data_IF_255618560052
#
_entry.id   IF_255618560052
#
_cell.length_a   1.000
_cell.length_b   1.000
_cell.length_c   1.000
_cell.angle_alpha   90.00
_cell.angle_beta   90.00
_cell.angle_gamma   90.00
#
_symmetry.space_group_name_H-M   'P 1'
#
loop_
_entity.id
_entity.type
_entity.pdbx_description
1 polymer ?
#
# COMPACT_ATOMS: atom_id res chain seq x y z
N UNK A 1 20.59 -52.20 9.36
CA UNK A 1 22.01 -52.56 10.16
C UNK A 1 23.02 -51.18 9.68
N UNK A 2 23.11 -50.46 11.27
CA UNK A 2 24.99 -49.66 11.11
C UNK A 2 25.84 -49.10 10.59
N UNK A 3 25.26 -47.55 10.62
CA UNK A 3 26.32 -47.10 11.57
C UNK A 3 26.10 -45.66 11.71
N UNK A 4 25.77 -45.56 13.01
CA UNK A 4 26.17 -43.86 13.41
C UNK A 4 27.98 -43.76 13.39
N UNK A 5 28.16 -42.47 13.38
CA UNK A 5 29.76 -42.03 13.60
C UNK A 5 29.21 -40.48 14.41
N UNK A 6 29.59 -40.81 15.75
CA UNK A 6 29.89 -39.29 16.99
C UNK A 6 31.79 -40.23 17.03
N UNK A 7 32.45 -38.90 17.45
CA UNK A 7 33.77 -38.94 18.14
C UNK A 7 33.89 -37.30 18.21
N UNK A 8 33.85 -36.32 19.11
CA UNK A 8 34.80 -36.20 20.39
C UNK A 8 35.94 -35.99 19.99
N UNK A 9 36.79 -35.12 20.86
CA UNK A 9 37.04 -34.60 22.20
C UNK A 9 38.39 -34.21 22.10
N UNK A 10 38.73 -32.82 22.80
CA UNK A 10 39.82 -32.49 23.53
C UNK A 10 40.70 -31.48 23.38
N UNK A 11 40.44 -30.07 23.85
CA UNK A 11 41.13 -30.20 25.36
C UNK A 11 42.21 -29.72 25.18
N UNK A 12 43.05 -28.73 25.65
CA UNK A 12 44.21 -28.44 26.69
C UNK A 12 45.19 -27.37 25.19
N UNK A 13 45.53 -25.87 26.04
CA UNK A 13 46.40 -25.14 26.91
C UNK A 13 47.74 -24.99 26.29
N UNK A 14 48.27 -23.84 26.37
CA UNK A 14 49.51 -23.17 26.63
C UNK A 14 49.68 -21.60 26.70
N UNK A 15 50.03 -21.33 27.38
CA UNK A 15 50.12 -19.93 27.94
C UNK A 15 51.62 -19.39 26.99
N UNK A 16 51.77 -17.98 26.57
CA UNK A 16 52.56 -16.79 27.13
C UNK A 16 52.31 -15.57 26.70
N UNK A 17 52.08 -14.54 28.03
CA UNK A 17 53.77 -14.00 28.02
C UNK A 17 54.05 -12.66 27.33
N UNK A 18 53.97 -11.46 27.48
CA UNK A 18 54.54 -10.09 27.30
C UNK A 18 53.98 -9.54 27.39
N UNK A 19 54.83 -8.47 28.34
CA UNK A 19 54.34 -7.10 28.95
C UNK A 19 54.20 -5.77 27.77
N UNK A 20 54.19 -4.13 28.64
CA UNK A 20 54.00 -3.06 28.06
C UNK A 20 52.94 -2.78 27.38
N UNK A 21 52.18 -1.20 27.54
CA UNK A 21 52.98 -0.26 28.07
C UNK A 21 51.91 0.55 28.72
N UNK A 22 51.76 1.11 29.96
CA UNK A 22 50.66 2.29 30.70
C UNK A 22 50.80 3.52 29.72
N UNK A 23 49.47 3.59 28.88
CA UNK A 23 49.37 4.51 28.18
C UNK A 23 48.47 5.39 29.11
N UNK A 24 48.56 6.64 29.91
CA UNK A 24 47.92 7.61 29.98
C UNK A 24 47.31 8.12 29.25
N UNK A 25 46.03 7.90 28.82
CA UNK A 25 44.78 8.66 27.51
C UNK A 25 43.98 9.25 28.54
N UNK A 26 44.47 10.98 28.75
CA UNK A 26 43.70 12.18 29.37
C UNK A 26 42.39 11.62 28.54
N UNK A 27 41.32 10.98 29.23
CA UNK A 27 39.95 11.51 28.89
C UNK A 27 39.31 12.50 28.93
N UNK A 28 39.57 13.21 27.49
CA UNK A 28 38.55 14.26 27.80
C UNK A 28 37.36 13.81 27.95
N UNK A 29 36.36 14.82 28.75
CA UNK A 29 35.19 14.59 29.07
C UNK A 29 34.43 14.77 27.95
N UNK A 30 33.46 14.27 27.65
CA UNK A 30 32.33 14.66 26.26
C UNK A 30 31.26 15.69 26.82
N UNK A 31 32.05 16.90 25.93
CA UNK A 31 30.50 18.51 26.52
C UNK A 31 29.57 17.62 25.95
N UNK A 32 28.49 17.66 27.01
CA UNK A 32 26.94 16.92 26.88
C UNK A 32 26.59 18.29 26.37
N UNK A 33 26.50 18.03 24.88
CA UNK A 33 25.10 18.73 24.09
C UNK A 33 24.15 18.70 24.80
N UNK A 34 23.49 19.67 25.08
CA UNK A 34 22.08 19.89 25.84
C UNK A 34 21.38 18.65 24.65
N UNK A 35 20.65 18.06 25.60
CA UNK A 35 19.98 17.54 24.86
C UNK A 35 18.74 18.24 24.24
N UNK A 36 18.28 17.60 22.67
CA UNK A 36 17.21 19.14 22.55
C UNK A 36 15.62 18.65 23.35
N UNK A 37 15.28 19.78 23.88
CA UNK A 37 14.09 19.46 24.72
C UNK A 37 13.23 19.13 23.50
N UNK A 38 12.65 18.02 23.72
CA UNK A 38 11.46 17.28 22.58
C UNK A 38 10.55 18.78 23.20
N UNK A 39 10.41 18.82 22.07
CA UNK A 39 8.87 19.98 21.88
C UNK A 39 8.13 19.57 22.25
N UNK A 40 7.02 19.93 23.06
CA UNK A 40 5.66 19.84 23.07
C UNK A 40 4.80 19.35 22.04
N UNK A 41 4.60 18.39 21.04
CA UNK A 41 3.60 17.76 20.08
C UNK A 41 2.42 18.17 20.77
N UNK A 42 1.97 19.69 19.92
CA UNK A 42 0.76 20.15 20.09
C UNK A 42 -0.11 19.13 19.15
N UNK A 43 -0.88 18.41 20.06
CA UNK A 43 -1.71 17.12 19.42
C UNK A 43 -2.63 18.37 18.26
N UNK A 44 -2.33 17.69 17.26
CA UNK A 44 -2.76 18.12 15.59
C UNK A 44 -4.50 18.06 15.63
N UNK A 45 -5.29 18.96 16.14
CA UNK A 45 -6.61 18.65 16.46
C UNK A 45 -7.10 18.72 14.86
N UNK A 46 -8.46 17.58 14.68
CA UNK A 46 -8.97 17.85 13.78
C UNK A 46 -10.06 18.87 13.38
N UNK A 47 -9.68 19.33 12.02
CA UNK A 47 -10.30 20.86 11.18
C UNK A 47 -11.38 20.40 10.79
N UNK A 48 -12.37 21.39 10.89
CA UNK A 48 -13.09 21.10 9.68
C UNK A 48 -13.43 20.65 8.45
N UNK A 49 -12.05 20.88 7.61
CA UNK A 49 -11.65 20.78 6.66
C UNK A 49 -11.67 18.79 6.59
N UNK A 50 -10.87 18.41 7.36
CA UNK A 50 -10.64 17.16 7.35
C UNK A 50 -11.68 16.39 7.94
N UNK A 51 -12.69 17.03 8.46
CA UNK A 51 -14.24 16.06 8.95
C UNK A 51 -14.91 15.91 7.63
N UNK A 52 -15.11 17.39 7.20
CA UNK A 52 -15.66 17.21 5.64
C UNK A 52 -14.89 16.81 4.27
N UNK A 53 -13.86 16.08 4.39
CA UNK A 53 -12.89 15.03 3.43
C UNK A 53 -13.14 13.92 4.41
N UNK A 54 -13.13 13.88 5.19
CA UNK A 54 -13.89 12.02 5.76
C UNK A 54 -14.97 11.94 5.33
N UNK A 55 -16.17 13.32 5.13
CA UNK A 55 -17.31 12.83 5.56
C UNK A 55 -17.28 12.37 3.83
N UNK A 56 -16.63 12.88 2.94
CA UNK A 56 -16.91 12.70 1.76
C UNK A 56 -16.37 11.56 0.92
N UNK A 57 -15.11 11.35 1.55
CA UNK A 57 -14.66 9.66 1.16
C UNK A 57 -15.52 8.63 2.07
N UNK A 58 -16.17 8.87 3.18
CA UNK A 58 -16.87 7.41 3.78
C UNK A 58 -18.70 7.37 3.01
N UNK A 59 -19.09 9.27 2.77
CA UNK A 59 -20.33 9.26 1.60
C UNK A 59 -20.12 8.49 0.27
N UNK A 60 -18.81 8.57 -0.54
CA UNK A 60 -18.12 7.98 -1.36
C UNK A 60 -18.47 6.54 -1.49
N UNK A 61 -18.67 5.88 0.04
CA UNK A 61 -18.89 4.31 -0.20
C UNK A 61 -20.00 3.88 0.43
N UNK A 62 -20.72 5.41 0.70
CA UNK A 62 -22.55 5.08 0.85
C UNK A 62 -21.99 5.14 2.54
N UNK A 63 -21.24 4.86 3.47
CA UNK A 63 -21.63 5.10 4.83
C UNK A 63 -22.71 5.62 5.17
N UNK A 64 -23.40 5.19 6.50
CA UNK A 64 -25.11 5.97 6.78
C UNK A 64 -24.32 6.98 7.43
N UNK A 65 -25.08 8.06 7.92
CA UNK A 65 -24.50 8.92 8.26
C UNK A 65 -24.43 9.56 9.54
N UNK A 66 -25.56 8.27 10.56
CA UNK A 66 -24.85 7.63 11.87
C UNK A 66 -23.63 7.26 11.97
N UNK A 67 -23.04 5.99 10.97
CA UNK A 67 -21.87 5.56 11.45
C UNK A 67 -20.86 6.86 10.94
N UNK A 68 -21.25 7.46 9.85
CA UNK A 68 -19.96 8.89 9.99
C UNK A 68 -19.75 9.51 11.16
N UNK A 69 -20.68 10.00 11.98
CA UNK A 69 -20.63 10.83 12.86
C UNK A 69 -19.64 10.24 14.12
N UNK A 70 -19.94 8.69 14.68
CA UNK A 70 -19.10 7.73 15.13
C UNK A 70 -18.05 7.47 14.58
N UNK A 71 -17.36 7.36 13.48
CA UNK A 71 -15.88 7.31 12.60
C UNK A 71 -15.52 8.78 13.17
N UNK A 72 -15.91 9.70 13.06
CA UNK A 72 -15.19 11.20 13.32
C UNK A 72 -15.00 10.89 14.56
N UNK A 73 -15.93 11.33 15.19
CA UNK A 73 -15.72 11.02 16.55
C UNK A 73 -14.69 10.18 17.39
N UNK A 74 -14.28 8.80 16.71
CA UNK A 74 -12.82 8.11 17.02
C UNK A 74 -11.54 8.78 16.78
N UNK A 75 -11.90 9.13 15.90
CA UNK A 75 -11.13 9.99 14.99
C UNK A 75 -10.77 11.41 16.14
N UNK A 76 -11.76 12.07 16.29
CA UNK A 76 -11.51 13.15 17.34
C UNK A 76 -10.86 12.39 18.33
N UNK A 77 -11.00 11.34 19.17
CA UNK A 77 -10.72 11.28 20.26
C UNK A 77 -9.18 9.88 20.51
N UNK A 78 -8.60 10.08 19.06
CA UNK A 78 -7.64 9.16 18.87
C UNK A 78 -7.88 7.72 18.86
N UNK A 79 -9.17 7.15 18.59
CA UNK A 79 -9.07 5.89 18.51
C UNK A 79 -9.38 5.42 17.40
N UNK A 80 -8.81 3.98 17.01
CA UNK A 80 -8.38 3.72 15.71
C UNK A 80 -10.05 3.30 15.14
N UNK A 81 -9.97 3.12 13.90
CA UNK A 81 -11.00 2.40 13.17
C UNK A 81 -10.93 0.81 13.21
N UNK A 82 -11.43 0.51 12.96
CA UNK A 82 -11.51 -1.28 13.02
C UNK A 82 -11.03 -1.71 11.76
N UNK A 83 -10.90 -1.30 10.45
CA UNK A 83 -9.86 -1.61 9.36
C UNK A 83 -8.68 -1.03 9.51
N UNK A 84 -7.88 -0.66 10.65
CA UNK A 84 -6.82 -0.61 10.85
C UNK A 84 -6.46 -1.92 11.60
N UNK A 85 -7.23 -2.47 12.42
CA UNK A 85 -6.86 -3.52 13.27
C UNK A 85 -6.98 -4.71 12.23
N UNK A 86 -5.65 -5.47 12.73
CA UNK A 86 -5.87 -6.72 12.01
C UNK A 86 -6.34 -8.17 12.57
N UNK A 87 -7.04 -7.99 14.11
CA UNK A 87 -7.82 -8.43 14.50
C UNK A 87 -9.25 -8.67 13.92
N UNK A 88 -9.68 -7.60 13.56
CA UNK A 88 -11.02 -6.68 13.17
C UNK A 88 -11.16 -7.67 12.01
N UNK A 89 -12.27 -7.84 11.55
CA UNK A 89 -12.57 -8.86 10.14
C UNK A 89 -14.06 -8.18 9.66
N UNK A 90 -14.41 -8.03 8.23
CA UNK A 90 -15.08 -7.79 7.92
C UNK A 90 -16.31 -7.99 7.91
N UNK A 91 -17.65 -7.35 8.42
CA UNK A 91 -18.58 -7.84 8.56
C UNK A 91 -19.56 -8.23 7.44
N UNK A 92 -19.14 -7.45 6.29
CA UNK A 92 -19.78 -7.67 4.76
C UNK A 92 -18.53 -7.75 3.73
N UNK A 93 -18.86 -8.38 2.81
CA UNK A 93 -17.90 -7.88 1.30
C UNK A 93 -18.55 -8.17 0.07
N UNK A 94 -18.27 -6.77 -0.22
CA UNK A 94 -18.91 -6.71 -1.73
C UNK A 94 -17.96 -6.83 -2.64
N UNK A 95 -18.57 -7.19 -3.85
CA UNK A 95 -17.93 -7.35 -4.89
C UNK A 95 -18.50 -6.68 -6.24
N UNK A 96 -17.78 -6.29 -7.08
CA UNK A 96 -17.96 -6.00 -8.14
C UNK A 96 -18.96 -4.14 -8.71
N UNK A 97 -18.69 -3.51 -7.13
CA UNK A 97 -19.05 -2.20 -7.21
C UNK A 97 -18.71 -0.99 -7.65
N UNK A 98 -19.87 -0.49 -8.35
CA UNK A 98 -19.14 0.67 -9.74
C UNK A 98 -19.53 1.99 -9.03
N UNK A 99 -18.42 2.71 -8.62
CA UNK A 99 -18.31 3.86 -7.87
C UNK A 99 -17.56 4.91 -8.72
N UNK A 100 -18.42 5.70 -9.78
CA UNK A 100 -17.67 6.48 -10.46
C UNK A 100 -17.22 5.66 -11.88
N UNK A 101 -15.91 6.11 -12.53
CA UNK A 101 -15.24 4.89 -13.10
C UNK A 101 -14.50 3.78 -12.61
N UNK A 102 -14.31 3.25 -11.29
CA UNK A 102 -13.84 2.26 -10.70
C UNK A 102 -15.07 1.41 -10.46
N UNK A 103 -14.45 -0.22 -10.48
CA UNK A 103 -15.47 -1.31 -10.33
C UNK A 103 -14.18 -1.45 -8.87
N UNK A 104 -14.93 -1.84 -7.81
CA UNK A 104 -14.73 -2.11 -6.02
C UNK A 104 -14.95 -3.22 -5.61
N UNK A 105 -14.00 -3.85 -4.87
CA UNK A 105 -14.08 -4.77 -4.02
C UNK A 105 -14.54 -4.39 -2.72
N UNK A 106 -15.71 -3.87 -1.92
CA UNK A 106 -15.64 -3.10 -0.58
C UNK A 106 -16.03 -4.12 0.57
N UNK A 107 -14.64 -4.30 1.57
CA UNK A 107 -15.41 -4.77 2.57
C UNK A 107 -15.64 -3.72 3.95
N UNK A 108 -16.53 -3.88 4.70
CA UNK A 108 -17.20 -2.86 5.37
C UNK A 108 -16.91 -3.74 7.37
N UNK A 109 -16.51 -3.26 7.83
CA UNK A 109 -16.40 -3.07 9.16
C UNK A 109 -17.39 -3.24 10.01
N UNK A 110 -17.56 -3.53 11.71
CA UNK A 110 -18.60 -3.51 12.67
C UNK A 110 -18.84 -2.05 12.97
N UNK A 111 -17.86 -1.17 12.76
CA UNK A 111 -17.94 0.33 13.36
C UNK A 111 -18.18 0.90 12.01
N UNK A 112 -18.10 0.73 10.80
CA UNK A 112 -18.85 1.02 9.95
C UNK A 112 -17.72 1.62 8.85
N UNK A 113 -16.60 1.42 9.37
CA UNK A 113 -15.31 1.52 8.80
C UNK A 113 -15.31 1.05 7.60
N UNK A 114 -14.63 1.05 5.84
CA UNK A 114 -14.13 0.46 5.17
C UNK A 114 -13.07 0.24 4.50
N UNK A 115 -12.71 -1.14 3.90
CA UNK A 115 -11.74 -1.13 3.03
C UNK A 115 -12.01 -1.18 1.43
N UNK A 116 -11.64 -0.89 0.67
CA UNK A 116 -11.99 -0.77 -0.97
C UNK A 116 -10.44 -1.10 -1.68
N UNK A 117 -10.48 -2.07 -2.48
CA UNK A 117 -9.50 -1.88 -3.84
C UNK A 117 -10.40 -1.67 -5.38
N UNK A 118 -9.83 -0.85 -6.38
CA UNK A 118 -10.43 -0.43 -7.56
C UNK A 118 -9.49 -0.46 -8.74
N UNK A 119 -10.54 -1.04 -9.40
CA UNK A 119 -9.53 -1.26 -10.63
C UNK A 119 -10.45 -0.29 -11.64
N UNK A 120 -10.17 0.59 -12.08
CA UNK A 120 -10.71 1.50 -13.35
C UNK A 120 -11.05 0.53 -14.47
N UNK A 121 -12.55 0.93 -15.04
CA UNK A 121 -13.31 0.58 -15.79
C UNK A 121 -12.85 1.02 -16.86
N UNK A 122 -12.20 0.25 -18.30
CA UNK A 122 -12.14 0.73 -19.34
C UNK A 122 -13.05 0.71 -20.06
N UNK A 123 -12.99 2.07 -21.05
CA UNK A 123 -13.67 2.14 -22.17
C UNK A 123 -13.07 1.94 -23.68
N UNK A 124 -13.61 1.42 -24.21
CA UNK A 124 -13.50 0.64 -25.60
C UNK A 124 -13.45 2.19 -26.49
N UNK A 125 -12.12 1.92 -27.02
CA UNK A 125 -11.74 3.36 -28.04
C UNK A 125 -12.01 2.64 -29.11
N UNK A 126 -12.93 3.50 -30.08
CA UNK A 126 -12.75 3.16 -31.78
C UNK A 126 -11.66 3.17 -32.02
N UNK A 127 -10.74 2.65 -32.82
CA UNK A 127 -9.51 3.22 -33.86
C UNK A 127 -10.12 3.87 -34.88
N UNK A 128 -11.13 3.71 -35.38
CA UNK A 128 -11.56 4.66 -36.54
C UNK A 128 -11.78 5.99 -36.43
N UNK A 129 -11.99 6.40 -35.45
CA UNK A 129 -12.75 7.71 -34.23
C UNK A 129 -11.15 8.70 -34.49
N UNK A 130 -10.99 9.83 -34.33
CA UNK A 130 -10.33 10.36 -34.13
C UNK A 130 -10.39 10.41 -32.16
N UNK A 131 -9.38 9.91 -31.85
CA UNK A 131 -9.77 10.05 -30.36
C UNK A 131 -8.38 10.92 -29.66
N UNK A 132 -8.89 11.98 -29.32
CA UNK A 132 -7.47 12.70 -28.46
C UNK A 132 -7.22 11.73 -26.89
N UNK A 133 -5.65 11.44 -27.09
CA UNK A 133 -5.22 10.40 -26.24
C UNK A 133 -5.18 11.11 -25.24
N UNK A 134 -6.02 10.90 -24.35
CA UNK A 134 -6.50 10.95 -22.99
C UNK A 134 -5.91 10.84 -21.96
N UNK A 135 -5.28 11.68 -21.40
CA UNK A 135 -3.49 11.19 -19.84
C UNK A 135 -5.08 10.84 -19.02
N UNK A 136 -5.83 10.62 -19.16
CA UNK A 136 -6.92 10.61 -18.26
C UNK A 136 -7.58 9.49 -18.55
N UNK A 137 -8.52 8.28 -18.01
CA UNK A 137 -9.38 7.35 -18.14
C UNK A 137 -8.69 6.12 -18.59
N UNK A 138 -8.90 4.91 -17.96
CA UNK A 138 -8.41 3.54 -18.85
C UNK A 138 -9.27 3.48 -20.09
N UNK A 139 -8.57 3.35 -21.02
CA UNK A 139 -8.82 2.87 -22.29
C UNK A 139 -8.41 1.69 -22.64
N UNK A 140 -9.67 0.99 -23.70
CA UNK A 140 -8.82 -0.73 -24.47
C UNK A 140 -9.16 -0.67 -25.41
N UNK A 141 -8.21 -0.75 -26.30
CA UNK A 141 -8.22 -1.55 -27.57
C UNK A 141 -8.51 -2.76 -28.08
N UNK A 142 -9.27 -3.39 -28.02
CA UNK A 142 -9.76 -5.14 -28.94
C UNK A 142 -9.15 -5.36 -30.44
N UNK A 143 -8.53 -6.10 -30.03
CA UNK A 143 -8.82 -6.81 -31.71
C UNK A 143 -8.76 -8.50 -31.96
N UNK A 144 -7.88 -9.16 -32.74
CA UNK A 144 -8.63 -10.87 -32.83
C UNK A 144 -7.51 -11.52 -32.26
N UNK A 145 -7.95 -11.65 -30.91
CA UNK A 145 -6.62 -12.25 -29.85
C UNK A 145 -5.67 -11.35 -29.32
N UNK A 146 -6.00 -10.00 -28.91
CA UNK A 146 -5.22 -8.81 -28.02
C UNK A 146 -6.65 -8.27 -27.55
N UNK A 147 -6.27 -7.70 -26.80
CA UNK A 147 -6.78 -6.54 -25.52
C UNK A 147 -5.75 -5.44 -24.88
N UNK A 148 -5.44 -4.23 -25.41
CA UNK A 148 -4.25 -3.53 -25.09
C UNK A 148 -5.34 -2.52 -24.42
N UNK A 149 -4.67 -1.74 -23.08
CA UNK A 149 -5.42 -1.53 -21.43
C UNK A 149 -4.31 -0.30 -21.50
N UNK A 150 -5.02 0.72 -21.83
CA UNK A 150 -3.96 2.25 -21.46
C UNK A 150 -4.25 3.03 -20.43
N UNK A 151 -3.77 3.40 -19.90
CA UNK A 151 -3.52 4.74 -18.94
C UNK A 151 -4.82 3.83 -17.53
N UNK A 152 -4.80 2.82 -17.41
CA UNK A 152 -5.55 2.51 -16.19
C UNK A 152 -5.52 2.95 -15.13
N UNK A 153 -6.51 3.23 -13.88
CA UNK A 153 -6.03 3.38 -12.41
C UNK A 153 -6.21 1.93 -11.65
N UNK A 154 -5.18 1.67 -10.37
CA UNK A 154 -5.58 0.69 -9.92
C UNK A 154 -5.49 1.70 -8.43
N UNK A 155 -6.26 1.51 -7.07
CA UNK A 155 -6.82 2.33 -5.52
C UNK A 155 -6.95 1.54 -5.01
N UNK A 156 -6.66 1.41 -3.74
CA UNK A 156 -6.73 0.83 -2.57
C UNK A 156 -6.98 2.05 -1.49
N UNK A 157 -8.49 1.87 -0.54
CA UNK A 157 -8.75 2.43 0.74
C UNK A 157 -8.74 1.54 1.84
N UNK A 158 -8.08 2.87 3.23
CA UNK A 158 -8.29 1.78 4.55
C UNK A 158 -8.31 3.45 4.88
N UNK A 159 -10.04 2.73 5.86
CA UNK A 159 -10.76 3.93 6.10
C UNK A 159 -10.02 5.81 5.76
N UNK A 160 -9.53 6.19 6.16
CA UNK A 160 -8.83 7.83 5.71
C UNK A 160 -7.78 7.48 5.11
N UNK A 161 -7.25 6.40 4.56
CA UNK A 161 -5.98 6.13 4.25
C UNK A 161 -6.48 5.38 2.18
N UNK A 162 -5.80 6.55 1.61
CA UNK A 162 -5.83 5.89 -0.10
C UNK A 162 -4.31 6.10 -0.69
N UNK A 163 -4.27 4.85 -1.69
CA UNK A 163 -3.63 4.40 -1.74
C UNK A 163 -3.30 4.09 -3.26
N UNK A 164 -2.81 4.36 -4.79
CA UNK A 164 -2.64 3.98 -5.88
C UNK A 164 -1.91 4.42 -6.95
N UNK A 165 -2.20 4.19 -8.00
CA UNK A 165 -1.25 4.19 -8.90
C UNK A 165 -1.99 4.45 -10.72
N UNK A 166 -1.83 5.42 -10.59
CA UNK A 166 -2.34 5.86 -12.54
C UNK A 166 -1.58 5.73 -13.98
N UNK A 167 -1.53 5.33 -14.85
CA UNK A 167 -0.83 5.36 -16.01
C UNK A 167 -0.51 3.86 -16.34
N UNK A 168 -1.22 3.13 -15.80
CA UNK A 168 -1.03 1.45 -15.88
C UNK A 168 -1.20 1.12 -17.39
N UNK A 169 -0.29 0.66 -17.98
CA UNK A 169 -0.61 0.16 -19.61
C UNK A 169 -0.51 -1.21 -19.24
N UNK A 170 -1.06 -2.04 -19.75
CA UNK A 170 -1.04 -4.07 -20.30
C UNK A 170 -1.66 -4.27 -21.46
N UNK A 171 -1.07 -5.03 -22.04
CA UNK A 171 -1.82 -5.92 -22.60
C UNK A 171 -1.79 -7.36 -22.64
N UNK A 172 -3.38 -7.96 -23.02
CA UNK A 172 -4.05 -9.21 -22.66
C UNK A 172 -2.93 -9.96 -24.36
N UNK A 173 -3.26 -10.93 -24.05
CA UNK A 173 -2.83 -11.83 -25.61
C UNK A 173 -3.06 -13.38 -25.36
N UNK A 174 -4.31 -14.07 -26.39
CA UNK A 174 -4.58 -14.86 -26.36
C UNK A 174 -3.41 -16.29 -27.04
N UNK A 175 -2.95 -17.07 -25.97
CA UNK A 175 -1.88 -17.57 -26.52
C UNK A 175 -0.98 -17.57 -26.82
N UNK A 176 -0.16 -15.86 -25.94
CA UNK A 176 1.30 -15.35 -25.41
C UNK A 176 1.21 -14.91 -24.02
N UNK A 177 2.45 -15.04 -23.67
CA UNK A 177 2.26 -14.00 -22.28
C UNK A 177 2.10 -12.77 -22.22
N UNK A 178 1.27 -12.73 -21.33
CA UNK A 178 0.72 -10.99 -20.93
C UNK A 178 2.07 -10.04 -20.67
N UNK A 179 1.49 -8.75 -20.77
CA UNK A 179 2.52 -7.73 -20.43
C UNK A 179 1.94 -6.56 -19.95
N UNK A 180 3.08 -6.23 -19.01
CA UNK A 180 2.54 -5.10 -18.49
C UNK A 180 3.72 -3.92 -19.12
N UNK A 181 3.23 -3.02 -19.65
CA UNK A 181 4.12 -1.68 -20.33
C UNK A 181 4.29 -0.23 -19.24
N UNK A 182 3.80 -0.53 -17.82
CA UNK A 182 3.78 0.68 -16.93
C UNK A 182 4.67 1.96 -17.06
N UNK A 183 3.73 3.06 -17.53
CA UNK A 183 4.52 4.22 -17.19
C UNK A 183 4.22 5.13 -15.67
N UNK A 184 3.53 4.40 -15.14
CA UNK A 184 2.69 5.05 -13.92
C UNK A 184 3.20 5.34 -12.87
N UNK A 185 2.52 6.64 -12.15
CA UNK A 185 3.22 6.80 -10.86
C UNK A 185 2.08 6.66 -9.83
N UNK A 186 2.55 6.30 -8.95
CA UNK A 186 2.06 6.33 -7.61
C UNK A 186 1.14 7.43 -7.09
N UNK A 187 0.35 7.35 -6.19
CA UNK A 187 -0.54 8.57 -5.62
C UNK A 187 -0.60 8.02 -4.41
N UNK A 188 -0.92 9.09 -3.18
CA UNK A 188 -1.36 8.68 -2.16
C UNK A 188 -2.18 9.86 -1.23
N UNK A 189 -3.37 9.61 -0.27
CA UNK A 189 -3.67 10.57 0.29
C UNK A 189 -3.91 9.94 1.39
N UNK A 190 -3.68 10.71 3.13
CA UNK A 190 -3.41 10.32 4.26
C UNK A 190 -4.42 11.75 4.71
N UNK A 191 -5.76 11.18 5.28
CA UNK A 191 -6.82 12.44 5.90
C UNK A 191 -6.11 11.49 7.38
N UNK A 192 -6.54 13.48 8.21
CA UNK A 192 -6.00 13.21 9.77
C UNK A 192 -6.98 11.80 10.04
N UNK A 193 -6.67 11.24 11.50
CA UNK A 193 -5.05 11.57 12.17
C UNK A 193 -3.89 10.78 11.72
N UNK A 194 -4.12 10.33 10.13
CA UNK A 194 -2.96 9.61 9.44
C UNK A 194 -1.97 10.71 8.62
N UNK A 195 -0.79 9.77 8.57
CA UNK A 195 0.06 10.29 7.64
C UNK A 195 0.97 9.31 6.76
N UNK A 196 1.07 9.74 5.52
CA UNK A 196 1.75 8.80 4.79
C UNK A 196 3.28 9.47 4.24
N UNK A 197 3.98 8.24 3.91
CA UNK A 197 5.20 8.50 2.99
C UNK A 197 4.39 8.68 1.54
N UNK A 198 5.86 9.18 0.59
CA UNK A 198 5.78 9.50 -0.96
C UNK A 198 5.59 7.53 -1.53
N UNK A 199 4.70 7.41 -2.27
CA UNK A 199 4.43 5.93 -2.30
C UNK A 199 5.60 5.64 -3.74
N UNK A 200 5.78 4.28 -3.73
CA UNK A 200 7.17 3.60 -4.12
C UNK A 200 6.82 2.72 -5.02
N UNK A 201 7.15 2.41 -6.63
CA UNK A 201 7.50 0.98 -7.22
C UNK A 201 8.52 -0.26 -6.43
N UNK A 202 7.89 -1.30 -6.06
CA UNK A 202 8.77 -1.70 -5.48
C UNK A 202 8.97 -3.35 -5.64
N UNK A 203 8.13 -4.36 -6.54
CA UNK A 203 7.85 -5.37 -6.83
C UNK A 203 6.81 -5.06 -8.28
N UNK A 204 7.98 -5.40 -9.51
CA UNK A 204 7.55 -5.58 -10.70
C UNK A 204 7.90 -6.60 -11.61
N UNK A 205 7.53 -6.86 -12.48
CA UNK A 205 7.16 -8.02 -13.44
C UNK A 205 6.57 -8.04 -14.65
N UNK A 206 7.50 -7.31 -15.82
CA UNK A 206 6.55 -6.93 -17.04
C UNK A 206 5.66 -7.76 -17.52
N UNK A 207 6.12 -9.11 -18.10
CA UNK A 207 5.73 -10.05 -18.48
C UNK A 207 5.27 -11.38 -17.82
N UNK A 208 4.58 -12.01 -17.80
CA UNK A 208 3.73 -13.46 -17.38
C UNK A 208 4.94 -14.41 -17.45
N UNK A 209 5.23 -14.84 -16.50
CA UNK A 209 6.41 -16.15 -16.09
C UNK A 209 5.39 -17.02 -15.60
N UNK A 210 6.15 -17.86 -14.78
CA UNK A 210 5.63 -18.76 -13.42
C UNK A 210 4.36 -18.35 -13.07
N UNK A 211 4.66 -17.05 -13.06
CA UNK A 211 2.84 -16.42 -12.09
C UNK A 211 3.10 -15.18 -12.65
N UNK A 212 2.04 -14.36 -12.64
CA UNK A 212 1.20 -12.97 -13.08
C UNK A 212 2.64 -11.96 -13.18
N UNK A 213 2.55 -11.58 -14.48
CA UNK A 213 2.78 -9.95 -14.61
C UNK A 213 2.53 -8.76 -13.46
N UNK A 214 3.21 -8.11 -12.78
CA UNK A 214 2.73 -7.38 -11.70
C UNK A 214 3.43 -5.93 -11.50
N UNK A 215 3.32 -5.07 -11.22
CA UNK A 215 3.25 -3.93 -10.69
C UNK A 215 2.59 -3.43 -9.38
N UNK A 216 3.52 -3.65 -8.37
CA UNK A 216 3.50 -2.99 -6.86
C UNK A 216 3.92 -1.75 -6.56
N UNK A 217 2.86 -0.82 -6.30
CA UNK A 217 2.80 0.23 -5.36
C UNK A 217 2.80 -0.24 -4.09
N UNK A 218 3.51 0.78 -2.93
CA UNK A 218 3.40 0.53 -1.48
C UNK A 218 4.05 2.08 -1.07
N UNK A 219 3.17 2.09 0.20
CA UNK A 219 3.74 3.44 0.79
C UNK A 219 3.76 3.03 2.41
N UNK A 220 4.47 3.49 2.89
CA UNK A 220 4.32 3.49 5.07
C UNK A 220 2.98 4.50 5.27
N UNK A 221 2.07 4.15 6.38
CA UNK A 221 1.27 5.15 6.95
C UNK A 221 1.27 5.22 8.18
N UNK A 222 1.59 6.49 9.25
CA UNK A 222 1.74 6.80 10.26
C UNK A 222 0.84 7.00 10.94
N UNK A 223 0.44 6.69 12.34
CA UNK A 223 -0.84 6.83 13.33
C UNK A 223 -0.08 6.89 14.41
N UNK A 224 -0.17 8.25 15.02
CA UNK A 224 0.21 7.82 16.56
C UNK A 224 2.16 7.94 16.69
N UNK A 225 2.17 6.90 17.71
CA UNK A 225 3.28 5.87 17.26
C UNK A 225 3.85 4.93 16.96
N UNK A 226 2.56 4.30 15.70
CA UNK A 226 2.37 3.80 14.80
C UNK A 226 2.98 3.48 13.82
N UNK A 227 3.67 2.86 12.78
CA UNK A 227 3.89 3.21 11.54
C UNK A 227 3.65 1.25 10.38
N UNK A 228 2.48 1.58 9.87
CA UNK A 228 2.68 0.29 8.78
C UNK A 228 2.28 0.60 7.59
N UNK A 229 2.96 -1.06 6.74
CA UNK A 229 2.95 -0.37 4.92
C UNK A 229 1.48 -0.84 4.55
N UNK A 230 1.17 -0.26 3.24
CA UNK A 230 -0.07 -0.79 2.64
C UNK A 230 0.31 -0.56 1.50
N UNK A 231 -0.10 -1.20 0.78
CA UNK A 231 0.48 -1.73 -1.06
C UNK A 231 -0.84 -2.00 -1.59
N UNK A 232 -0.61 -1.77 -3.14
CA UNK A 232 -1.28 -2.20 -4.10
C UNK A 232 -1.15 -2.52 -5.54
N UNK A 233 -2.08 -3.74 -5.99
CA UNK A 233 -0.91 -4.19 -6.78
C UNK A 233 -1.97 -4.96 -8.05
N UNK A 234 -1.52 -4.45 -9.29
CA UNK A 234 -1.62 -4.99 -10.48
C UNK A 234 -1.33 -6.08 -11.19
N UNK A 235 -1.99 -7.10 -11.44
CA UNK A 235 -1.96 -8.34 -11.62
C UNK A 235 -2.31 -8.57 -13.32
N UNK A 236 -1.27 -9.35 -14.03
CA UNK A 236 -2.14 -9.60 -15.14
C UNK A 236 -1.48 -10.76 -15.80
N UNK A 237 -2.40 -11.72 -16.07
CA UNK A 237 -1.90 -13.04 -16.18
C UNK A 237 -3.13 -13.77 -16.94
N UNK A 238 -2.95 -15.22 -17.60
CA UNK A 238 -4.04 -15.61 -18.19
C UNK A 238 -5.06 -15.60 -18.54
N UNK A 239 -4.83 -14.36 -19.73
CA UNK A 239 -6.04 -13.59 -19.93
C UNK A 239 -6.70 -12.82 -19.58
N UNK A 240 -6.23 -11.94 -18.20
CA UNK A 240 -7.12 -11.64 -17.15
C UNK A 240 -6.51 -10.69 -16.53
N UNK A 241 -7.23 -9.63 -15.73
CA UNK A 241 -6.36 -8.53 -14.81
C UNK A 241 -7.00 -8.27 -13.55
N UNK A 242 -6.61 -8.43 -12.33
CA UNK A 242 -6.78 -8.31 -11.44
C UNK A 242 -6.58 -7.05 -10.51
N UNK A 243 -6.77 -6.66 -9.34
CA UNK A 243 -5.85 -5.96 -8.33
C UNK A 243 -5.92 -7.33 -7.12
N UNK A 244 -4.57 -6.70 -6.15
CA UNK A 244 -4.35 -7.82 -4.87
C UNK A 244 -4.10 -6.07 -4.31
N UNK A 245 -4.23 -6.68 -2.72
CA UNK A 245 -4.05 -4.84 -1.61
C UNK A 245 -3.70 -6.07 -0.54
N UNK A 246 -2.68 -5.10 1.01
CA UNK A 246 -2.94 -5.10 1.84
C UNK A 246 -3.42 -5.60 2.82
#
# INVERSE_FOLDING_TARGET
MRKKMKLASKILTATLGCTLALSTLAMAAPSHAAAPTVGEQKSAKLSDTNVQEIKDLLSRFQVPAGQQKELIKKVRHGTPWDVYDSNKVPVAVEHDQVIGDMNYTIKRYADGSVAAQGVERPVTVDPSAPNPMSIFNCSVTTGSGYAAYRNCQVDGVWGTVLLGAYGMDFTIINGALDTISDRGAGFQKCIFPTGCSTPTRVFYQAQEGPGAAHSRWQSDVTHGFTTWNVWVQLNVANNTYWQTNS
#
